data_IF_829221337635
#
_entry.id   IF_829221337635
#
_cell.length_a   1.000
_cell.length_b   1.000
_cell.length_c   1.000
_cell.angle_alpha   90.00
_cell.angle_beta   90.00
_cell.angle_gamma   90.00
#
_symmetry.space_group_name_H-M   'P 1'
#
loop_
_entity.id
_entity.type
_entity.pdbx_description
1 polymer ?
#
# COMPACT_ATOMS: atom_id res chain seq x y z
N UNK A 1 35.75 26.13 17.01
CA UNK A 1 34.59 25.87 17.39
C UNK A 1 33.73 25.00 17.20
N UNK A 2 33.61 23.85 17.48
CA UNK A 2 32.49 23.01 16.30
C UNK A 2 31.06 23.71 16.92
N UNK A 3 30.38 23.99 16.18
CA UNK A 3 29.03 24.59 16.21
C UNK A 3 27.98 23.52 16.99
N UNK A 4 28.30 23.24 18.04
CA UNK A 4 27.53 22.04 19.30
C UNK A 4 25.81 21.54 18.77
N UNK A 5 25.02 22.64 18.39
CA UNK A 5 24.19 22.53 17.75
C UNK A 5 23.92 21.67 16.64
N UNK A 6 24.73 21.52 15.55
CA UNK A 6 25.26 20.48 14.77
C UNK A 6 25.16 19.10 14.93
N UNK A 7 25.60 18.98 16.23
CA UNK A 7 25.33 17.64 16.82
C UNK A 7 24.12 17.29 17.52
N UNK A 8 22.92 17.73 17.27
CA UNK A 8 21.64 17.75 18.34
C UNK A 8 21.55 16.19 17.32
N UNK A 9 20.72 15.43 18.14
CA UNK A 9 20.09 13.87 17.46
C UNK A 9 19.19 14.40 16.31
N UNK A 10 18.60 14.99 16.46
CA UNK A 10 17.54 15.99 15.59
C UNK A 10 17.92 16.21 14.00
N UNK A 11 19.20 16.70 13.84
CA UNK A 11 19.67 16.82 12.71
C UNK A 11 20.23 15.66 11.91
N UNK A 12 20.63 14.87 13.04
CA UNK A 12 21.11 13.21 12.22
C UNK A 12 20.00 12.08 12.03
N UNK A 13 20.63 12.33 10.04
CA UNK A 13 19.69 11.51 9.64
C UNK A 13 19.60 9.88 10.21
N UNK A 14 18.40 9.30 9.90
CA UNK A 14 18.19 8.25 10.90
C UNK A 14 18.91 7.19 10.07
N UNK A 15 20.47 7.27 9.62
CA UNK A 15 20.95 6.11 8.83
C UNK A 15 21.01 4.86 8.68
N UNK A 16 20.56 4.35 9.89
CA UNK A 16 20.18 2.60 9.68
C UNK A 16 18.98 2.42 8.97
N UNK A 17 18.45 2.86 8.57
CA UNK A 17 17.23 2.53 7.87
C UNK A 17 16.78 2.85 6.34
N UNK A 18 17.58 3.72 5.85
CA UNK A 18 17.39 4.46 4.04
C UNK A 18 18.81 3.96 3.80
N UNK A 19 18.40 2.92 2.36
CA UNK A 19 19.66 2.32 1.98
C UNK A 19 19.80 3.54 0.65
N UNK A 20 20.66 3.95 0.48
CA UNK A 20 20.90 4.70 -0.58
C UNK A 20 20.79 6.40 -0.72
N UNK A 21 20.77 6.61 0.62
CA UNK A 21 20.74 8.09 1.26
C UNK A 21 22.17 8.53 1.47
N UNK A 22 23.18 9.35 0.92
CA UNK A 22 24.19 10.23 1.59
C UNK A 22 24.04 10.28 2.93
N UNK A 23 25.00 9.66 3.42
CA UNK A 23 25.36 9.57 5.23
C UNK A 23 25.68 10.84 5.66
N UNK A 24 24.90 11.70 6.71
CA UNK A 24 25.12 12.47 7.19
C UNK A 24 24.31 13.34 6.71
N UNK A 25 24.48 14.61 7.10
CA UNK A 25 23.35 16.14 7.81
C UNK A 25 23.30 16.51 6.00
N UNK A 26 22.54 16.83 5.16
CA UNK A 26 22.77 17.47 4.13
C UNK A 26 22.24 18.98 4.48
N UNK A 27 23.73 19.76 4.28
CA UNK A 27 23.21 21.32 4.33
C UNK A 27 22.60 22.27 3.68
N UNK A 28 21.46 21.46 2.98
CA UNK A 28 20.17 21.80 1.84
C UNK A 28 19.41 22.05 2.97
N UNK A 29 19.19 20.75 3.73
CA UNK A 29 18.10 20.44 4.57
C UNK A 29 18.15 21.16 5.59
N UNK A 30 19.16 21.58 6.53
CA UNK A 30 19.03 22.73 7.07
C UNK A 30 18.90 24.48 6.54
N UNK A 31 19.21 24.40 5.60
CA UNK A 31 18.96 26.13 4.76
C UNK A 31 17.45 25.84 4.48
N UNK A 32 16.96 25.08 3.52
CA UNK A 32 15.43 24.99 3.32
C UNK A 32 14.57 24.59 3.87
N UNK A 33 14.48 24.43 5.49
CA UNK A 33 13.61 23.79 6.08
C UNK A 33 13.44 22.76 5.90
N UNK A 34 13.09 21.45 6.89
CA UNK A 34 12.90 20.54 6.89
C UNK A 34 11.74 19.84 5.49
N UNK A 35 12.42 19.39 4.81
CA UNK A 35 11.96 19.17 3.53
C UNK A 35 10.81 19.87 3.03
N UNK A 36 11.17 20.22 1.28
CA UNK A 36 9.62 20.46 0.72
C UNK A 36 8.48 19.90 0.58
N UNK A 37 8.10 20.66 1.44
CA UNK A 37 6.30 19.69 1.92
C UNK A 37 5.82 19.67 0.22
N UNK A 38 5.94 20.44 -0.45
CA UNK A 38 5.17 20.22 -2.06
C UNK A 38 6.23 18.80 -2.66
N UNK A 39 7.54 18.29 -2.33
CA UNK A 39 7.93 17.45 -3.05
C UNK A 39 7.51 16.05 -2.00
N UNK A 40 7.45 16.45 -0.80
CA UNK A 40 6.52 15.46 0.53
C UNK A 40 5.38 15.04 -0.42
N UNK A 41 4.54 15.72 -0.53
CA UNK A 41 3.05 15.49 -0.77
C UNK A 41 2.90 15.22 -2.15
N UNK A 42 3.83 15.18 -3.42
CA UNK A 42 3.92 14.43 -4.49
C UNK A 42 4.28 13.16 -4.43
N UNK A 43 5.64 12.89 -3.47
CA UNK A 43 6.05 11.27 -3.16
C UNK A 43 5.37 10.10 -2.69
N UNK A 44 4.80 9.47 -3.27
CA UNK A 44 4.03 8.43 -2.73
C UNK A 44 3.84 7.63 -1.86
N UNK A 45 5.60 7.60 -1.42
CA UNK A 45 6.01 6.48 -0.30
C UNK A 45 6.06 7.60 1.38
N UNK A 46 5.94 9.40 0.99
CA UNK A 46 6.05 9.96 1.74
C UNK A 46 4.70 10.23 2.28
N UNK A 47 3.63 9.97 1.70
CA UNK A 47 2.12 10.40 1.43
C UNK A 47 1.44 9.43 2.50
N UNK A 48 2.36 7.82 2.38
CA UNK A 48 1.78 6.89 2.78
C UNK A 48 2.13 6.40 4.54
N UNK A 49 2.75 7.30 4.91
CA UNK A 49 4.00 7.39 6.24
C UNK A 49 2.66 8.63 6.85
N UNK A 50 2.02 9.29 6.42
CA UNK A 50 1.05 10.49 7.02
C UNK A 50 0.06 10.21 7.71
N UNK A 51 -0.47 9.24 6.83
CA UNK A 51 -1.71 8.52 7.31
C UNK A 51 -1.62 7.20 7.91
N UNK A 52 -1.63 7.18 9.27
CA UNK A 52 -1.95 5.33 9.93
C UNK A 52 -3.38 5.01 10.59
N UNK A 53 -3.30 3.63 10.36
CA UNK A 53 -4.63 2.70 11.16
C UNK A 53 -4.17 1.67 12.09
N UNK A 54 -5.13 1.55 12.67
CA UNK A 54 -4.77 0.66 13.64
C UNK A 54 -5.63 -0.90 12.78
N UNK A 55 -4.33 -1.65 12.86
CA UNK A 55 -4.63 -3.11 12.40
C UNK A 55 -5.40 -3.63 13.73
N UNK A 56 -6.24 -5.00 13.53
CA UNK A 56 -6.65 -5.26 14.65
C UNK A 56 -6.21 -6.03 15.99
N UNK A 57 -4.55 -6.42 15.55
CA UNK A 57 -3.78 -6.13 17.14
C UNK A 57 -3.61 -5.06 17.25
N UNK A 58 -4.08 -3.98 17.24
CA UNK A 58 -4.45 -2.74 17.57
C UNK A 58 -2.65 -2.44 18.06
N UNK A 59 -2.34 -2.61 17.04
CA UNK A 59 -0.51 -2.25 16.53
C UNK A 59 -1.02 -0.96 15.14
N UNK A 60 -0.76 0.59 15.11
CA UNK A 60 -0.83 1.21 14.10
C UNK A 60 0.39 0.60 13.01
N UNK A 61 -0.37 1.19 11.48
CA UNK A 61 0.77 0.83 10.48
C UNK A 61 0.29 2.05 9.51
N UNK A 62 1.05 2.50 8.65
CA UNK A 62 1.02 2.85 7.15
C UNK A 62 -0.70 2.64 6.54
N UNK A 63 -1.44 3.42 6.20
CA UNK A 63 -2.96 3.12 5.61
C UNK A 63 -2.29 2.77 4.19
N UNK A 64 -1.44 2.98 3.28
CA UNK A 64 -1.05 2.01 2.25
C UNK A 64 -0.80 0.65 2.54
N UNK A 65 0.05 0.07 3.54
CA UNK A 65 -0.16 -0.85 4.01
C UNK A 65 -1.06 -1.65 4.80
N UNK A 66 -1.98 -1.52 4.79
CA UNK A 66 -2.99 -1.85 4.84
C UNK A 66 -4.26 -2.23 3.71
N UNK A 67 -5.27 -3.18 4.30
CA UNK A 67 -6.35 -3.72 3.32
C UNK A 67 -8.06 -3.17 4.24
N UNK A 68 -8.43 -2.77 3.39
CA UNK A 68 -9.65 -2.36 3.75
C UNK A 68 -10.69 -3.42 3.76
N UNK A 69 -11.43 -3.76 5.14
CA UNK A 69 -12.46 -4.77 5.45
C UNK A 69 -13.87 -3.73 5.63
N UNK A 70 -14.95 -4.66 4.91
CA UNK A 70 -16.47 -3.90 5.36
C UNK A 70 -16.51 -4.79 5.33
N UNK A 71 -17.92 -5.14 6.08
CA UNK A 71 -19.40 -5.92 6.00
C UNK A 71 -20.06 -5.44 5.13
N UNK A 72 -20.32 -6.22 3.95
CA UNK A 72 -21.45 -6.60 3.23
C UNK A 72 -22.63 -7.74 3.52
N UNK A 73 -24.02 -7.51 2.66
CA UNK A 73 -24.91 -8.53 2.82
C UNK A 73 -24.84 -9.37 1.93
N UNK A 74 -24.51 -10.19 2.32
CA UNK A 74 -24.45 -11.62 1.03
C UNK A 74 -25.59 -11.98 0.48
N UNK A 75 -25.71 -12.02 -0.96
CA UNK A 75 -27.12 -11.54 -1.89
C UNK A 75 -27.64 -13.32 -1.71
N UNK A 76 -26.51 -14.48 -1.04
CA UNK A 76 -27.52 -15.72 -0.48
C UNK A 76 -27.51 -15.42 0.75
N UNK A 77 -29.06 -15.40 1.05
CA UNK A 77 -29.73 -15.51 2.48
C UNK A 77 -29.16 -14.62 3.62
N UNK A 78 -29.34 -13.56 3.11
CA UNK A 78 -29.15 -12.24 4.12
C UNK A 78 -28.19 -12.08 5.18
N UNK A 79 -27.00 -13.09 4.87
CA UNK A 79 -26.09 -13.57 6.19
C UNK A 79 -24.61 -11.90 5.44
N UNK A 80 -24.46 -11.68 6.42
CA UNK A 80 -23.12 -10.41 6.69
C UNK A 80 -22.14 -10.67 6.36
N UNK A 81 -21.00 -10.68 5.15
CA UNK A 81 -19.86 -11.43 4.80
C UNK A 81 -18.88 -10.05 4.98
N UNK A 82 -17.54 -10.53 5.50
CA UNK A 82 -16.04 -9.51 5.54
C UNK A 82 -15.69 -9.35 3.88
N UNK A 83 -15.85 -8.41 3.71
CA UNK A 83 -15.54 -7.95 2.05
C UNK A 83 -14.54 -7.32 1.93
N UNK A 84 -13.18 -7.30 1.21
CA UNK A 84 -11.50 -6.69 1.34
C UNK A 84 -12.20 -5.84 0.16
N UNK A 85 -11.74 -4.04 0.36
CA UNK A 85 -12.06 -3.21 -0.39
C UNK A 85 -11.17 -2.26 -0.59
N UNK A 86 -10.55 -1.95 -1.91
CA UNK A 86 -9.66 -0.98 -2.45
C UNK A 86 -9.74 0.56 -1.73
N UNK A 87 -11.24 0.69 -1.83
CA UNK A 87 -11.27 2.00 -0.68
C UNK A 87 -12.77 1.33 -0.30
N UNK A 88 -12.83 2.03 0.93
CA UNK A 88 -14.39 2.29 1.73
C UNK A 88 -15.24 3.45 0.95
N UNK A 89 -16.75 2.94 0.83
CA UNK A 89 -17.78 3.71 0.61
C UNK A 89 -17.52 5.31 1.42
N UNK A 90 -17.32 5.96 0.30
CA UNK A 90 -17.68 7.39 1.25
C UNK A 90 -18.86 7.90 1.46
N UNK A 91 -20.05 7.24 0.33
CA UNK A 91 -21.35 7.46 0.93
C UNK A 91 -21.79 6.75 1.60
N UNK A 92 -22.59 7.51 2.87
CA UNK A 92 -23.18 5.90 4.02
C UNK A 92 -22.40 5.60 5.48
N UNK A 93 -22.76 4.65 6.22
CA UNK A 93 -22.58 4.51 7.57
C UNK A 93 -21.75 3.18 6.47
N UNK A 94 -20.30 2.87 6.62
CA UNK A 94 -20.07 1.93 6.03
C UNK A 94 -18.46 1.82 6.94
N UNK A 95 -18.43 1.47 8.36
CA UNK A 95 -17.23 1.02 9.21
C UNK A 95 -16.20 0.28 8.19
N UNK A 96 -14.69 0.74 8.09
CA UNK A 96 -13.90 -0.40 8.11
C UNK A 96 -13.86 -0.64 9.11
N UNK A 97 -12.35 -2.14 8.82
CA UNK A 97 -11.73 -2.55 9.72
C UNK A 97 -9.95 -2.73 8.94
N UNK A 98 -9.18 -2.54 9.41
CA UNK A 98 -7.77 -2.18 8.62
C UNK A 98 -7.21 -3.88 9.34
N UNK A 99 -6.39 -4.23 8.05
CA UNK A 99 -5.27 -5.28 8.39
C UNK A 99 -4.39 -5.13 7.12
N UNK A 100 -3.55 -5.75 8.05
CA UNK A 100 -1.85 -5.60 7.33
C UNK A 100 -2.24 -6.42 5.88
N UNK A 101 -1.33 -5.75 5.23
CA UNK A 101 -1.65 -6.12 3.92
C UNK A 101 -0.50 -7.39 3.40
N UNK A 102 -0.18 -8.91 4.32
CA UNK A 102 0.48 -9.56 4.34
C UNK A 102 -0.23 -10.64 3.92
N UNK A 103 0.18 -11.60 3.68
CA UNK A 103 -1.10 -12.60 3.06
C UNK A 103 -0.52 -13.78 3.99
N UNK A 104 -0.07 -14.23 4.98
CA UNK A 104 0.71 -15.06 5.71
C UNK A 104 -0.45 -14.73 6.95
N UNK A 105 -0.19 -13.25 7.33
CA UNK A 105 -0.81 -12.63 8.53
C UNK A 105 -2.42 -12.70 8.30
N UNK A 106 -2.73 -12.62 7.36
CA UNK A 106 -4.34 -12.99 7.10
C UNK A 106 -4.75 -13.97 7.04
N UNK A 107 -3.85 -15.27 6.69
CA UNK A 107 -4.51 -16.68 6.68
C UNK A 107 -4.46 -16.94 8.16
N UNK A 108 -3.50 -16.47 8.83
CA UNK A 108 -3.12 -16.88 10.51
C UNK A 108 -4.70 -16.13 11.32
N UNK A 109 -4.71 -14.78 10.70
CA UNK A 109 -6.02 -14.38 11.29
C UNK A 109 -7.11 -15.32 11.04
N UNK A 110 -7.39 -15.47 9.98
CA UNK A 110 -8.51 -16.47 9.15
C UNK A 110 -8.75 -17.73 9.86
N UNK A 111 -7.10 -17.77 10.60
CA UNK A 111 -7.49 -19.65 11.55
C UNK A 111 -8.11 -19.57 12.90
N UNK A 112 -7.34 -18.37 13.49
CA UNK A 112 -7.59 -18.32 14.95
C UNK A 112 -9.06 -17.52 15.34
N UNK A 113 -10.13 -17.15 14.18
CA UNK A 113 -11.63 -16.56 14.36
C UNK A 113 -11.20 -15.36 14.65
N UNK A 114 -10.29 -14.93 14.86
CA UNK A 114 -10.40 -13.20 14.33
C UNK A 114 -10.34 -12.56 13.92
N UNK A 115 -11.89 -12.14 13.63
CA UNK A 115 -12.54 -11.88 12.48
C UNK A 115 -12.16 -10.12 12.45
N UNK A 116 -11.48 -9.60 11.37
CA UNK A 116 -11.94 -7.86 11.55
C UNK A 116 -12.97 -7.32 11.33
N UNK A 117 -13.70 -7.76 12.08
CA UNK A 117 -15.40 -6.90 12.27
C UNK A 117 -14.88 -5.43 12.59
N UNK A 118 -15.67 -3.98 12.18
CA UNK A 118 -15.58 -2.93 12.34
C UNK A 118 -16.24 -2.77 13.67
N UNK A 119 -15.35 -1.76 14.30
CA UNK A 119 -15.88 -1.61 15.77
C UNK A 119 -17.57 -1.09 16.16
N UNK A 120 -18.00 -0.24 14.87
CA UNK A 120 -19.18 0.27 14.83
C UNK A 120 -20.37 -1.00 14.71
N UNK A 121 -20.08 -1.73 13.92
CA UNK A 121 -21.04 -3.48 14.24
C UNK A 121 -20.63 -4.13 15.61
N UNK A 122 -19.37 -4.20 16.20
CA UNK A 122 -19.88 -4.50 17.55
C UNK A 122 -20.36 -4.26 18.86
N UNK A 123 -20.91 -2.48 18.68
CA UNK A 123 -21.36 -2.06 19.77
C UNK A 123 -22.62 -2.27 18.99
N UNK A 124 -23.51 -2.55 17.77
CA UNK A 124 -24.98 -2.44 17.64
C UNK A 124 -25.77 -3.61 17.64
N UNK A 125 -25.22 -5.12 17.86
CA UNK A 125 -25.73 -6.15 18.43
C UNK A 125 -24.61 -7.02 18.16
N UNK A 126 -24.67 -8.12 19.59
CA UNK A 126 -23.77 -8.96 19.60
C UNK A 126 -24.28 -10.58 18.71
N UNK A 127 -25.44 -10.50 18.48
CA UNK A 127 -26.14 -11.67 17.87
C UNK A 127 -25.56 -11.23 15.90
N UNK A 128 -25.31 -10.12 15.56
CA UNK A 128 -24.94 -9.83 14.26
C UNK A 128 -23.80 -10.18 14.34
N UNK A 129 -22.86 -10.26 15.37
CA UNK A 129 -20.97 -10.42 15.49
C UNK A 129 -21.50 -11.72 14.82
N UNK A 130 -21.88 -12.92 16.18
CA UNK A 130 -21.76 -13.58 15.47
C UNK A 130 -21.98 -14.38 14.55
N UNK A 131 -23.30 -13.82 13.18
CA UNK A 131 -23.16 -14.78 11.85
C UNK A 131 -22.67 -13.83 11.07
N UNK A 132 -21.55 -12.75 10.83
CA UNK A 132 -20.47 -11.88 10.43
C UNK A 132 -19.32 -13.18 10.40
N UNK A 133 -19.20 -13.98 8.92
CA UNK A 133 -18.09 -14.93 8.29
C UNK A 133 -17.40 -13.64 7.61
N UNK A 134 -15.99 -14.34 8.41
CA UNK A 134 -14.69 -14.53 7.23
C UNK A 134 -14.91 -15.19 6.13
N UNK A 135 -14.69 -14.86 4.76
CA UNK A 135 -14.89 -15.97 3.69
C UNK A 135 -13.70 -16.77 4.06
N UNK A 136 -14.25 -18.17 2.99
CA UNK A 136 -12.93 -19.23 3.29
C UNK A 136 -11.74 -18.67 2.81
N UNK A 137 -11.58 -17.87 1.94
CA UNK A 137 -10.07 -17.58 1.12
C UNK A 137 -10.00 -16.11 1.28
N UNK A 138 -9.67 -15.68 2.70
CA UNK A 138 -9.90 -13.67 2.78
C UNK A 138 -8.50 -13.65 1.80
N UNK A 139 -7.55 -14.02 2.23
CA UNK A 139 -6.21 -13.59 1.38
C UNK A 139 -6.51 -13.90 -0.37
N UNK A 140 -6.95 -14.72 -0.38
CA UNK A 140 -6.86 -15.13 -1.89
C UNK A 140 -7.68 -14.29 -2.37
N UNK A 141 -8.85 -13.51 -1.72
CA UNK A 141 -10.10 -12.54 -2.44
C UNK A 141 -9.46 -11.50 -2.80
N UNK A 142 -8.63 -11.29 -1.55
CA UNK A 142 -7.33 -9.98 -1.64
C UNK A 142 -6.98 -9.59 -2.61
N UNK A 143 -5.95 -10.84 -3.08
CA UNK A 143 -4.85 -10.99 -4.46
C UNK A 143 -5.90 -11.04 -5.53
N UNK A 144 -6.94 -11.52 -5.31
CA UNK A 144 -7.85 -11.30 -6.78
C UNK A 144 -8.40 -9.94 -7.38
N UNK A 145 -8.79 -9.06 -5.98
CA UNK A 145 -9.36 -7.93 -6.22
C UNK A 145 -8.41 -7.44 -6.49
N UNK A 146 -7.02 -7.28 -6.08
CA UNK A 146 -5.56 -6.37 -6.40
C UNK A 146 -5.58 -6.70 -8.10
N UNK A 147 -5.10 -7.90 -8.03
CA UNK A 147 -4.58 -7.97 -9.90
C UNK A 147 -6.06 -7.58 -11.05
N UNK A 148 -6.78 -8.37 -10.10
CA UNK A 148 -8.40 -7.82 -11.10
C UNK A 148 -8.40 -6.47 -11.41
N UNK A 149 -7.89 -5.47 -10.58
CA UNK A 149 -8.06 -3.50 -10.87
C UNK A 149 -6.92 -3.42 -11.67
N UNK A 150 -5.39 -3.76 -11.28
CA UNK A 150 -4.44 -3.64 -11.46
C UNK A 150 -4.48 -4.04 -13.50
N UNK A 151 -4.87 -5.13 -13.58
CA UNK A 151 -5.33 -5.89 -14.84
C UNK A 151 -5.82 -4.75 -15.62
N UNK A 152 -7.06 -4.57 -15.61
CA UNK A 152 -7.96 -3.57 -16.11
C UNK A 152 -7.52 -1.68 -16.45
N UNK A 153 -6.87 -1.83 -15.36
CA UNK A 153 -5.90 -0.44 -15.41
C UNK A 153 -4.64 -0.35 -16.55
N UNK A 154 -3.92 -1.71 -16.81
CA UNK A 154 -2.95 -1.87 -17.95
C UNK A 154 -3.46 -2.14 -18.57
N UNK A 155 -4.85 -2.85 -19.25
CA UNK A 155 -5.02 -2.86 -20.38
C UNK A 155 -5.77 -1.60 -20.76
N UNK A 156 -6.28 -0.40 -20.00
CA UNK A 156 -6.76 0.71 -20.35
C UNK A 156 -5.84 1.56 -20.76
N UNK A 157 -4.82 1.48 -20.63
CA UNK A 157 -2.98 2.47 -20.95
C UNK A 157 -3.54 2.70 -22.56
N UNK A 158 -3.09 3.57 -22.73
CA UNK A 158 -2.78 3.99 -24.18
C UNK A 158 -1.44 3.26 -24.55
N UNK A 159 -1.61 2.88 -26.29
CA UNK A 159 -0.77 2.19 -26.57
C UNK A 159 0.65 3.00 -26.27
N UNK A 160 0.93 4.06 -26.87
CA UNK A 160 2.19 5.27 -26.74
C UNK A 160 2.78 5.52 -25.98
N UNK A 161 2.26 4.37 -24.39
CA UNK A 161 3.24 4.94 -23.26
C UNK A 161 4.92 4.53 -23.78
N UNK A 162 5.10 4.08 -24.24
CA UNK A 162 6.35 3.54 -24.62
C UNK A 162 7.38 4.45 -25.88
N UNK A 163 7.82 5.68 -24.77
CA UNK A 163 8.30 7.09 -24.91
C UNK A 163 8.77 7.68 -24.40
N UNK A 164 9.18 7.81 -23.33
CA UNK A 164 10.11 9.17 -21.91
C UNK A 164 11.08 8.62 -21.61
N UNK A 165 12.25 9.15 -21.51
CA UNK A 165 13.66 9.48 -21.12
C UNK A 165 13.59 8.35 -19.58
N UNK A 166 14.00 7.67 -19.64
CA UNK A 166 14.16 6.71 -18.14
C UNK A 166 14.77 7.35 -17.11
N UNK A 167 13.95 7.94 -16.45
CA UNK A 167 14.28 9.04 -15.87
C UNK A 167 13.81 8.12 -14.23
N UNK A 168 14.43 7.99 -13.48
CA UNK A 168 14.76 6.99 -12.39
C UNK A 168 13.92 8.12 -10.86
N UNK A 169 14.08 9.03 -11.18
CA UNK A 169 13.41 10.25 -10.15
C UNK A 169 11.45 10.14 -10.69
N UNK A 170 11.37 10.09 -11.63
CA UNK A 170 10.16 10.36 -12.46
C UNK A 170 9.27 9.28 -12.77
N UNK A 171 10.05 8.16 -12.88
CA UNK A 171 9.21 6.79 -13.75
C UNK A 171 9.67 5.40 -13.42
N UNK A 172 9.09 4.72 -13.25
CA UNK A 172 8.81 3.07 -12.90
C UNK A 172 8.94 2.20 -14.11
N UNK A 173 9.58 1.39 -14.31
CA UNK A 173 9.76 0.38 -15.47
C UNK A 173 8.84 -1.02 -15.17
N UNK A 174 7.46 -1.49 -15.94
CA UNK A 174 7.11 -3.01 -15.30
C UNK A 174 7.73 -3.93 -16.58
N UNK A 175 7.67 -4.60 -16.04
CA UNK A 175 8.44 -5.87 -17.24
C UNK A 175 7.79 -7.25 -16.62
N UNK A 176 7.04 -7.64 -18.02
CA UNK A 176 6.71 -9.59 -17.83
C UNK A 176 7.82 -10.14 -17.00
N UNK A 177 6.83 -10.97 -15.94
CA UNK A 177 7.70 -12.11 -15.45
C UNK A 177 6.57 -12.87 -14.82
N UNK A 178 7.45 -14.46 -14.47
CA UNK A 178 6.19 -15.31 -13.56
C UNK A 178 5.85 -15.18 -12.35
N UNK A 179 6.92 -14.20 -11.90
CA UNK A 179 6.40 -13.67 -10.27
C UNK A 179 6.75 -11.84 -10.11
N UNK A 180 6.08 -11.49 -9.24
CA UNK A 180 5.80 -10.00 -8.89
C UNK A 180 6.63 -9.86 -8.18
N UNK A 181 7.68 -9.14 -8.20
CA UNK A 181 8.76 -8.31 -7.38
C UNK A 181 9.43 -7.32 -8.03
N UNK A 182 9.94 -6.70 -7.24
CA UNK A 182 10.88 -4.86 -7.16
C UNK A 182 12.32 -5.39 -7.12
N UNK A 183 13.36 -5.11 -8.41
CA UNK A 183 14.01 -5.06 -8.29
C UNK A 183 14.78 -3.72 -9.13
N UNK A 184 15.84 -3.25 -8.54
CA UNK A 184 16.47 -1.84 -8.86
C UNK A 184 17.50 -2.54 -9.73
N UNK A 185 17.11 -1.34 -11.33
CA UNK A 185 18.25 -1.75 -12.18
C UNK A 185 18.76 0.00 -12.45
N UNK A 186 20.01 -0.30 -12.35
CA UNK A 186 20.99 0.75 -12.30
C UNK A 186 20.08 2.22 -11.94
N UNK A 187 19.29 2.40 -10.42
CA UNK A 187 18.76 3.47 -9.53
C UNK A 187 17.16 3.61 -10.38
N UNK A 188 16.49 2.87 -11.65
CA UNK A 188 15.80 2.75 -12.12
C UNK A 188 14.96 1.59 -11.20
N UNK A 189 13.52 1.98 -10.20
CA UNK A 189 12.41 0.86 -9.62
C UNK A 189 11.93 -0.11 -10.92
N UNK A 190 12.44 -1.41 -10.94
CA UNK A 190 11.52 -2.40 -12.14
C UNK A 190 10.79 -2.95 -11.58
N UNK A 191 9.50 -3.25 -11.46
CA UNK A 191 8.75 -4.22 -11.00
C UNK A 191 8.55 -5.24 -12.41
N UNK A 192 8.82 -6.68 -12.29
CA UNK A 192 8.41 -7.33 -12.40
C UNK A 192 6.94 -8.12 -12.10
N UNK A 193 6.38 -8.78 -13.50
CA UNK A 193 4.68 -8.75 -12.57
C UNK A 193 4.22 -9.75 -14.29
N UNK A 194 3.66 -10.78 -14.01
CA UNK A 194 2.78 -11.47 -14.48
C UNK A 194 1.45 -10.45 -15.12
N UNK A 195 1.17 -9.38 -14.81
CA UNK A 195 0.33 -8.90 -15.15
C UNK A 195 0.47 -8.05 -16.26
N UNK A 196 1.58 -7.26 -16.90
CA UNK A 196 2.20 -6.89 -18.13
C UNK A 196 2.03 -7.80 -19.09
N UNK A 197 1.95 -7.63 -19.97
CA UNK A 197 2.26 -8.74 -21.17
C UNK A 197 3.40 -8.15 -21.87
N UNK A 198 3.94 -6.83 -21.80
CA UNK A 198 5.07 -6.16 -22.51
C UNK A 198 5.73 -5.12 -21.60
N UNK A 199 6.59 -4.78 -22.19
CA UNK A 199 7.86 -3.40 -20.94
C UNK A 199 6.60 -2.19 -21.38
N UNK A 200 6.68 -1.61 -20.00
CA UNK A 200 5.60 -0.50 -20.10
C UNK A 200 6.43 0.44 -19.06
N UNK A 201 6.75 1.54 -19.26
CA UNK A 201 7.20 2.89 -18.50
C UNK A 201 6.16 3.42 -17.94
N UNK A 202 6.44 3.44 -16.54
CA UNK A 202 5.01 4.44 -16.12
C UNK A 202 5.07 6.06 -15.44
N UNK A 203 4.79 6.75 -15.66
CA UNK A 203 5.26 8.33 -15.13
C UNK A 203 4.15 8.26 -13.54
N UNK A 204 5.31 8.61 -12.48
CA UNK A 204 4.47 8.59 -11.32
C UNK A 204 3.47 9.63 -10.89
N UNK A 205 3.61 10.83 -11.14
CA UNK A 205 2.65 11.71 -11.44
C UNK A 205 1.15 11.90 -12.51
N UNK A 206 1.92 10.87 -13.41
CA UNK A 206 0.13 10.72 -14.27
C UNK A 206 -0.32 9.24 -13.66
N UNK A 207 0.46 8.12 -13.59
CA UNK A 207 -0.04 6.58 -13.12
C UNK A 207 -0.04 6.49 -11.64
N UNK A 208 0.13 7.08 -10.52
CA UNK A 208 0.29 7.10 -9.29
C UNK A 208 -0.91 5.99 -8.97
N UNK A 209 -2.08 5.87 -9.17
CA UNK A 209 -3.25 4.93 -8.58
C UNK A 209 -2.46 3.39 -9.23
N UNK A 210 -2.13 2.99 -10.15
CA UNK A 210 -1.46 1.73 -10.96
C UNK A 210 -0.21 1.40 -10.34
N UNK A 211 0.85 2.52 -10.27
CA UNK A 211 2.14 1.65 -9.22
C UNK A 211 1.97 2.05 -8.06
N UNK A 212 0.62 2.46 -7.46
CA UNK A 212 0.51 2.21 -5.51
C UNK A 212 -0.10 0.83 -5.72
N UNK A 213 -1.05 0.45 -6.15
CA UNK A 213 -1.53 -1.04 -6.51
C UNK A 213 -0.78 -2.13 -6.58
N UNK A 214 -0.20 -1.60 -7.78
CA UNK A 214 1.13 -3.15 -7.76
C UNK A 214 2.34 -2.64 -6.71
N UNK A 215 2.93 -1.76 -6.16
CA UNK A 215 3.73 -1.95 -5.40
C UNK A 215 2.92 -2.48 -3.88
N UNK A 216 1.75 -2.61 -3.15
CA UNK A 216 0.91 -2.90 -2.29
C UNK A 216 0.77 -4.52 -3.02
N UNK A 217 0.59 -4.87 -4.11
CA UNK A 217 0.50 -6.06 -4.48
C UNK A 217 1.77 -7.51 -4.66
N UNK A 218 3.07 -6.32 -5.10
CA UNK A 218 4.53 -7.62 -4.24
C UNK A 218 4.59 -7.22 -2.73
N UNK A 219 4.08 -6.29 -2.14
CA UNK A 219 4.14 -6.03 -0.84
C UNK A 219 4.01 -7.01 -0.19
N UNK A 220 2.50 -7.38 -0.61
CA UNK A 220 1.67 -8.50 0.18
C UNK A 220 2.61 -10.24 0.41
N UNK A 221 2.78 -10.34 -1.25
CA UNK A 221 3.96 -11.75 -1.76
C UNK A 221 5.25 -11.68 -0.78
N UNK A 222 6.11 -10.90 0.27
CA UNK A 222 7.36 -10.79 0.92
C UNK A 222 6.99 -11.33 2.25
N UNK A 223 7.77 -12.19 2.98
CA UNK A 223 7.68 -12.89 3.94
C UNK A 223 7.72 -11.88 5.00
#
# INVERSE_FOLDING_TARGET
MSRTYLQHPFFKNPVKWLRGVKKRHSPQLCLDGFYDTTSLNVNPFAKSLLETRLDVSRTRFPLENMVQIIVSESEKHGAYELVPVLQKPTCGQNPASYVINNKSYIKFLSRKRFAPIPLKYKHKSSSVIGAIKPPQDLATDIDSLYRSKIKKMIDELPENISVSSKDPEREILIRPAASDCIIWDDSLPVIYSSLAAKEIVLAYAEQHEVISLLLKLVASQRI
#
